data_IF_426448001894
#
_entry.id   IF_426448001894
#
_cell.length_a   1.000
_cell.length_b   1.000
_cell.length_c   1.000
_cell.angle_alpha   90.00
_cell.angle_beta   90.00
_cell.angle_gamma   90.00
#
_symmetry.space_group_name_H-M   'P 1'
#
loop_
_entity.id
_entity.type
_entity.pdbx_description
1 polymer ?
#
# COMPACT_ATOMS: atom_id res chain seq x y z
N UNK A 1 17.34 1.99 10.84
CA UNK A 1 17.71 2.87 10.10
C UNK A 1 18.86 3.21 9.44
N UNK A 2 20.21 2.47 10.11
CA UNK A 2 21.66 2.34 9.67
C UNK A 2 21.91 1.47 8.22
N UNK A 3 21.29 0.27 8.36
CA UNK A 3 21.21 -0.54 7.15
C UNK A 3 20.47 0.02 6.22
N UNK A 4 19.51 0.80 6.18
CA UNK A 4 18.49 1.83 5.25
C UNK A 4 19.70 2.89 4.75
N UNK A 5 19.96 3.37 5.40
CA UNK A 5 20.80 4.30 5.07
C UNK A 5 22.50 4.42 4.07
N UNK A 6 23.03 3.13 4.71
CA UNK A 6 24.00 2.89 3.86
C UNK A 6 23.35 1.59 2.69
N UNK A 7 22.41 1.35 2.60
CA UNK A 7 21.44 0.82 1.36
C UNK A 7 21.28 2.15 -0.04
N UNK A 8 20.48 3.26 0.68
CA UNK A 8 20.22 4.60 0.53
C UNK A 8 21.83 4.96 -0.53
N UNK A 9 22.84 5.03 0.23
CA UNK A 9 24.01 5.54 -0.48
C UNK A 9 24.13 4.64 -1.17
N UNK A 10 24.51 3.34 -1.06
CA UNK A 10 24.40 2.20 -2.43
C UNK A 10 24.11 2.47 -3.40
N UNK A 11 22.40 2.55 -3.57
CA UNK A 11 21.97 3.00 -4.79
C UNK A 11 21.69 4.31 -5.05
N UNK A 12 22.40 5.43 -4.52
CA UNK A 12 22.93 6.49 -5.43
C UNK A 12 23.52 6.08 -6.37
N UNK A 13 24.49 5.80 -6.31
CA UNK A 13 25.41 5.17 -7.08
C UNK A 13 25.52 4.56 -8.00
N UNK A 14 24.47 3.30 -7.76
CA UNK A 14 24.07 2.30 -8.69
C UNK A 14 23.16 1.74 -9.22
N UNK A 15 21.92 2.42 -9.25
CA UNK A 15 20.85 2.30 -9.33
C UNK A 15 20.20 2.01 -10.65
N UNK A 16 21.29 2.94 -11.81
CA UNK A 16 21.25 3.01 -13.47
C UNK A 16 22.11 1.23 -13.45
N UNK A 17 23.17 1.00 -12.64
CA UNK A 17 23.80 0.06 -13.17
C UNK A 17 22.90 -1.60 -12.52
N UNK A 18 22.14 -1.18 -11.67
CA UNK A 18 21.52 -2.89 -11.34
C UNK A 18 20.45 -2.91 -12.32
N UNK A 19 19.97 -1.69 -12.78
CA UNK A 19 18.48 -1.75 -13.19
C UNK A 19 19.27 -2.38 -14.90
N UNK A 20 20.65 -1.70 -15.21
CA UNK A 20 20.89 -2.33 -16.78
C UNK A 20 21.42 -3.90 -16.78
N UNK A 21 21.55 -4.21 -15.48
CA UNK A 21 22.09 -5.56 -15.49
C UNK A 21 20.54 -6.69 -14.84
N UNK A 22 19.96 -6.31 -14.32
CA UNK A 22 18.35 -7.05 -13.89
C UNK A 22 17.17 -6.81 -14.67
N UNK A 23 17.06 -5.73 -16.01
CA UNK A 23 16.20 -5.36 -16.06
C UNK A 23 15.51 -6.55 -16.98
N UNK A 24 14.75 -7.00 -17.21
CA UNK A 24 13.89 -7.74 -18.04
C UNK A 24 12.20 -7.50 -17.88
N UNK A 25 11.54 -7.00 -19.13
CA UNK A 25 10.30 -7.03 -18.89
C UNK A 25 9.61 -7.85 -19.52
N UNK A 26 9.89 -9.12 -19.74
CA UNK A 26 9.58 -10.18 -20.18
C UNK A 26 9.57 -11.93 -19.16
N UNK A 27 10.39 -10.87 -17.67
CA UNK A 27 9.60 -12.20 -16.72
C UNK A 27 8.58 -12.05 -16.11
N UNK A 28 7.65 -13.51 -16.47
CA UNK A 28 6.37 -13.37 -16.65
C UNK A 28 5.76 -13.50 -14.92
N UNK A 29 6.73 -14.10 -14.01
CA UNK A 29 6.60 -14.06 -12.55
C UNK A 29 6.67 -12.44 -12.13
N UNK A 30 7.43 -11.49 -12.75
CA UNK A 30 7.19 -10.22 -12.55
C UNK A 30 6.31 -9.50 -13.03
N UNK A 31 6.03 -9.82 -14.22
CA UNK A 31 4.85 -9.40 -14.76
C UNK A 31 2.98 -9.26 -13.90
N UNK A 32 3.28 -10.76 -13.55
CA UNK A 32 2.42 -11.57 -12.62
C UNK A 32 2.23 -10.38 -11.27
N UNK A 33 3.14 -10.17 -10.55
CA UNK A 33 3.47 -9.10 -9.77
C UNK A 33 3.22 -7.45 -10.24
N UNK A 34 3.51 -7.43 -11.14
CA UNK A 34 3.15 -5.69 -11.75
C UNK A 34 1.95 -5.73 -11.42
N UNK A 35 1.32 -6.99 -11.94
CA UNK A 35 -0.23 -6.74 -12.43
C UNK A 35 -0.98 -6.87 -10.75
N UNK A 36 -0.84 -8.07 -10.07
CA UNK A 36 -1.74 -8.16 -8.86
C UNK A 36 -0.59 -7.84 -7.56
N UNK A 37 0.06 -7.24 -7.80
CA UNK A 37 1.40 -7.61 -6.06
C UNK A 37 0.76 -6.31 -5.34
N UNK A 38 -0.25 -5.27 -5.49
CA UNK A 38 -1.02 -4.54 -4.61
C UNK A 38 -2.25 -5.26 -4.02
N UNK A 39 -2.90 -6.02 -4.58
CA UNK A 39 -4.27 -6.74 -4.53
C UNK A 39 -4.05 -7.01 -2.91
N UNK A 40 -3.03 -8.19 -2.43
CA UNK A 40 -3.10 -8.39 -0.99
C UNK A 40 -3.14 -6.93 0.20
N UNK A 41 -2.40 -6.06 -0.10
CA UNK A 41 -2.25 -4.65 0.87
C UNK A 41 -3.71 -3.95 0.32
N UNK A 42 -3.94 -3.99 -0.84
CA UNK A 42 -5.17 -3.33 -0.95
C UNK A 42 -6.47 -3.97 0.17
N UNK A 43 -6.94 -5.01 0.12
CA UNK A 43 -7.33 -5.85 0.80
C UNK A 43 -7.37 -5.60 2.20
N UNK A 44 -5.81 -5.63 2.75
CA UNK A 44 -5.92 -5.23 4.19
C UNK A 44 -6.11 -3.93 4.54
N UNK A 45 -6.16 -3.03 3.61
CA UNK A 45 -6.62 -1.54 3.91
C UNK A 45 -7.99 -1.63 3.88
N UNK A 46 -8.67 -2.52 2.77
CA UNK A 46 -10.55 -2.22 3.31
C UNK A 46 -10.95 -2.96 4.65
N UNK A 47 -10.40 -4.18 4.76
CA UNK A 47 -10.27 -4.66 6.51
C UNK A 47 -10.67 -3.67 6.91
N UNK A 48 -9.16 -2.76 6.95
CA UNK A 48 -9.10 -1.91 8.11
C UNK A 48 -10.11 -0.98 7.69
N UNK A 49 -10.55 -0.29 7.26
CA UNK A 49 -11.44 0.43 7.14
C UNK A 49 -13.00 -0.07 7.63
N UNK A 50 -12.91 -1.33 6.45
CA UNK A 50 -14.42 -1.96 7.46
C UNK A 50 -14.71 -1.67 9.08
N UNK A 51 -13.49 -2.41 9.53
CA UNK A 51 -13.40 -2.56 11.24
C UNK A 51 -13.42 -1.55 11.87
N UNK A 52 -12.63 -0.49 11.81
CA UNK A 52 -12.43 1.31 11.85
C UNK A 52 -14.33 1.78 11.64
N UNK A 53 -14.94 1.64 10.43
CA UNK A 53 -16.25 2.49 10.10
C UNK A 53 -16.89 1.54 11.37
N UNK A 54 -17.40 0.53 11.09
CA UNK A 54 -18.39 0.04 12.03
C UNK A 54 -18.21 0.07 13.91
N UNK A 55 -16.89 0.41 14.18
CA UNK A 55 -16.76 0.66 15.43
C UNK A 55 -16.82 2.05 15.71
N UNK A 56 -16.39 2.93 14.78
CA UNK A 56 -16.12 4.34 14.72
C UNK A 56 -17.27 4.99 15.13
N UNK A 57 -17.39 5.93 16.15
CA UNK A 57 -18.83 6.88 16.63
C UNK A 57 -18.27 7.99 17.68
N UNK A 58 -18.80 8.95 16.88
CA UNK A 58 -18.68 10.35 17.99
C UNK A 58 -19.82 11.31 17.94
N UNK A 59 -19.97 11.94 19.07
CA UNK A 59 -21.14 12.84 19.51
C UNK A 59 -20.91 13.92 18.80
N UNK A 60 -20.85 14.81 17.92
CA UNK A 60 -21.18 15.60 16.78
C UNK A 60 -21.47 14.15 15.42
N UNK A 61 -22.75 14.90 15.04
CA UNK A 61 -22.97 14.10 14.06
C UNK A 61 -22.85 14.57 12.48
N UNK A 62 -22.14 15.61 12.56
CA UNK A 62 -21.50 16.10 11.24
C UNK A 62 -19.95 15.74 11.06
N UNK A 63 -19.41 14.92 12.90
CA UNK A 63 -17.48 14.72 12.40
C UNK A 63 -18.25 13.05 11.56
N UNK A 64 -19.41 12.71 12.53
CA UNK A 64 -19.42 11.47 12.41
C UNK A 64 -19.39 11.08 10.94
N UNK A 65 -20.48 11.82 10.08
CA UNK A 65 -21.42 11.89 8.81
C UNK A 65 -20.13 11.92 7.65
N UNK A 66 -19.04 13.04 8.44
CA UNK A 66 -17.55 13.28 7.31
C UNK A 66 -16.36 12.09 7.32
N UNK A 67 -16.39 11.66 8.55
CA UNK A 67 -15.37 10.32 8.49
C UNK A 67 -16.01 9.26 8.03
N UNK A 68 -17.28 9.17 8.25
CA UNK A 68 -17.81 7.93 7.66
C UNK A 68 -17.82 7.91 5.88
N UNK A 69 -18.31 9.02 5.28
CA UNK A 69 -18.02 9.49 3.89
C UNK A 69 -16.80 9.16 3.17
N UNK A 70 -15.47 9.93 3.94
CA UNK A 70 -14.65 9.64 3.86
C UNK A 70 -14.20 8.18 3.61
N UNK A 71 -14.18 7.68 4.73
CA UNK A 71 -13.94 6.19 5.20
C UNK A 71 -14.51 5.20 3.80
N UNK A 72 -16.04 5.50 3.33
CA UNK A 72 -16.65 4.89 2.30
C UNK A 72 -16.31 5.80 0.93
N UNK A 73 -16.00 6.42 0.85
CA UNK A 73 -15.25 6.67 -0.26
C UNK A 73 -13.66 6.71 -0.76
N UNK A 74 -12.89 6.29 -0.18
CA UNK A 74 -11.58 5.94 -0.03
C UNK A 74 -11.57 4.19 -0.31
N UNK A 75 -12.67 3.34 0.50
CA UNK A 75 -13.14 1.95 0.61
C UNK A 75 -13.36 1.90 -1.13
N UNK A 76 -14.28 2.52 -1.56
CA UNK A 76 -14.97 2.62 -2.61
C UNK A 76 -14.05 2.60 -3.54
N UNK A 77 -13.28 3.54 -3.96
CA UNK A 77 -12.04 3.89 -5.15
C UNK A 77 -11.30 2.56 -4.77
N UNK A 78 -10.92 2.05 -3.83
CA UNK A 78 -9.66 0.76 -3.53
C UNK A 78 -10.65 -0.61 -4.52
N UNK A 79 -12.04 -0.44 -3.85
CA UNK A 79 -12.73 -1.71 -4.47
C UNK A 79 -12.46 -1.51 -6.08
N UNK A 80 -13.15 0.19 -7.10
CA UNK A 80 -12.94 0.37 -8.13
C UNK A 80 -11.72 0.24 -8.66
N UNK A 81 -10.67 0.67 -8.34
CA UNK A 81 -9.11 -0.41 -8.52
C UNK A 81 -8.36 -1.27 -8.92
N UNK A 82 -9.16 -2.53 -8.04
CA UNK A 82 -9.47 -3.73 -7.67
C UNK A 82 -10.36 -4.19 -9.08
N UNK A 83 -11.54 -4.14 -9.25
CA UNK A 83 -12.52 -4.41 -10.35
C UNK A 83 -11.33 -3.91 -11.53
N UNK A 84 -10.95 -2.59 -11.69
CA UNK A 84 -9.90 -2.42 -12.79
C UNK A 84 -9.07 -3.70 -13.27
N UNK A 85 -7.90 -3.68 -12.24
CA UNK A 85 -7.00 -4.67 -12.57
C UNK A 85 -8.00 -5.87 -13.11
N UNK A 86 -8.73 -5.90 -12.39
CA UNK A 86 -9.31 -7.37 -12.64
C UNK A 86 -10.03 -7.73 -13.94
N UNK A 87 -10.66 -6.85 -14.48
CA UNK A 87 -11.24 -6.51 -15.78
C UNK A 87 -10.37 -6.56 -16.73
N UNK A 88 -9.17 -6.00 -16.61
CA UNK A 88 -8.35 -5.86 -17.56
C UNK A 88 -7.86 -7.49 -18.15
N UNK A 89 -8.05 -8.30 -17.36
CA UNK A 89 -7.93 -9.85 -17.77
C UNK A 89 -8.98 -10.45 -18.53
N UNK A 90 -9.81 -9.51 -18.19
CA UNK A 90 -10.89 -10.52 -19.15
C UNK A 90 -11.40 -9.49 -20.30
N UNK A 91 -11.34 -8.23 -20.74
CA UNK A 91 -11.53 -7.57 -21.86
C UNK A 91 -10.51 -6.77 -21.94
N UNK A 92 -10.13 -6.91 -23.39
CA UNK A 92 -9.07 -5.92 -23.94
C UNK A 92 -9.63 -4.92 -24.64
N UNK A 93 -10.68 -4.17 -23.46
CA UNK A 93 -11.26 -3.10 -23.94
C UNK A 93 -11.52 -2.34 -22.50
N UNK A 94 -10.36 -1.10 -22.14
CA UNK A 94 -10.07 -0.24 -21.09
C UNK A 94 -11.12 0.65 -21.13
N UNK A 95 -11.67 1.13 -22.54
CA UNK A 95 -12.72 2.09 -22.84
C UNK A 95 -14.32 1.58 -22.59
N UNK A 96 -14.55 0.42 -22.04
CA UNK A 96 -15.49 0.22 -21.65
C UNK A 96 -16.05 0.10 -20.51
N UNK A 97 -14.70 0.20 -19.61
CA UNK A 97 -14.85 0.39 -18.17
C UNK A 97 -14.52 1.67 -17.68
N UNK A 98 -14.06 2.81 -18.37
CA UNK A 98 -13.95 4.25 -18.04
C UNK A 98 -15.12 4.21 -18.46
N UNK A 99 -15.78 4.43 -19.29
CA UNK A 99 -17.57 4.23 -19.68
C UNK A 99 -18.62 4.26 -18.56
N UNK A 100 -18.33 3.08 -17.79
CA UNK A 100 -19.44 2.72 -16.75
C UNK A 100 -18.53 3.02 -15.35
N UNK A 101 -17.44 3.58 -15.09
CA UNK A 101 -16.67 3.90 -13.82
C UNK A 101 -17.51 4.48 -12.84
N UNK A 102 -18.45 5.69 -12.98
CA UNK A 102 -19.03 6.64 -12.49
C UNK A 102 -19.95 6.09 -11.89
N UNK A 103 -20.78 5.28 -12.64
CA UNK A 103 -21.93 4.05 -12.24
C UNK A 103 -21.42 3.44 -11.43
N UNK A 104 -20.34 2.03 -11.42
CA UNK A 104 -19.60 1.24 -10.60
C UNK A 104 -19.33 1.68 -9.36
N UNK A 105 -18.72 3.19 -9.56
CA UNK A 105 -18.16 3.82 -8.63
C UNK A 105 -19.42 4.32 -7.08
N UNK A 106 -20.54 4.19 -7.96
CA UNK A 106 -21.83 5.11 -7.18
C UNK A 106 -22.44 3.67 -6.67
N UNK A 107 -22.35 2.59 -7.20
CA UNK A 107 -22.81 1.37 -6.84
C UNK A 107 -21.83 0.93 -5.52
N UNK A 108 -20.79 0.64 -5.61
CA UNK A 108 -19.96 0.69 -4.71
C UNK A 108 -20.26 1.04 -3.44
N UNK A 109 -20.02 2.36 -3.30
CA UNK A 109 -20.52 3.35 -2.33
C UNK A 109 -21.45 3.07 -1.79
N UNK A 110 -22.94 3.04 -2.24
CA UNK A 110 -24.37 2.59 -1.62
C UNK A 110 -23.95 1.45 -1.53
N UNK A 111 -23.21 0.41 -1.62
CA UNK A 111 -23.26 -1.30 -1.17
C UNK A 111 -22.13 -0.91 0.15
N UNK A 112 -21.12 0.02 -0.01
CA UNK A 112 -20.13 -0.23 1.39
C UNK A 112 -20.92 0.37 2.29
N UNK A 113 -21.77 1.24 2.47
CA UNK A 113 -22.68 2.53 3.27
C UNK A 113 -23.46 1.31 3.72
N UNK A 114 -24.42 0.89 2.58
CA UNK A 114 -25.50 -0.19 3.48
C UNK A 114 -24.83 -1.37 4.34
N UNK A 115 -23.03 -2.22 3.93
CA UNK A 115 -23.15 -3.20 4.43
C UNK A 115 -22.27 -2.89 6.21
N UNK A 116 -21.85 -1.62 5.47
CA UNK A 116 -21.43 -1.10 7.41
C UNK A 116 -22.73 -0.58 8.40
N UNK A 117 -23.53 -0.24 7.90
CA UNK A 117 -24.80 0.00 8.65
C UNK A 117 -25.42 -1.01 8.56
N UNK A 118 -25.32 -2.04 8.08
CA UNK A 118 -26.15 -3.73 8.79
C UNK A 118 -24.99 -4.24 9.47
N UNK A 119 -23.90 -4.19 9.24
CA UNK A 119 -22.82 -4.50 10.47
C UNK A 119 -22.94 -3.62 12.02
N UNK A 120 -23.64 -2.45 11.75
CA UNK A 120 -23.67 -1.64 12.98
C UNK A 120 -25.44 -1.94 13.48
N UNK A 121 -26.16 -2.92 12.91
CA UNK A 121 -27.35 -2.64 13.29
C UNK A 121 -27.55 -4.10 13.79
N UNK A 122 -26.32 -5.03 13.17
CA UNK A 122 -26.63 -6.45 14.09
C UNK A 122 -25.56 -6.55 15.34
N UNK A 123 -25.31 -4.83 15.78
CA UNK A 123 -24.20 -4.86 16.83
C UNK A 123 -23.07 -5.83 16.55
N UNK A 124 -22.14 -6.21 15.51
CA UNK A 124 -21.12 -6.57 15.14
C UNK A 124 -19.76 -5.87 16.08
N UNK A 125 -19.45 -6.22 16.79
CA UNK A 125 -18.34 -6.02 18.20
C UNK A 125 -17.65 -6.75 17.89
N UNK A 126 -16.21 -5.59 17.43
CA UNK A 126 -14.41 -7.01 17.13
C UNK A 126 -13.84 -6.52 18.49
N UNK A 127 -13.21 -7.26 18.40
CA UNK A 127 -12.22 -7.27 19.47
C UNK A 127 -11.51 -6.00 19.84
N UNK A 128 -11.07 -5.58 20.81
CA UNK A 128 -9.89 -4.49 20.77
C UNK A 128 -8.72 -4.61 20.51
N UNK A 129 -8.06 -5.77 20.07
CA UNK A 129 -6.91 -5.97 19.10
C UNK A 129 -7.38 -5.82 17.82
N UNK A 130 -8.69 -6.24 17.18
CA UNK A 130 -9.12 -6.10 15.71
C UNK A 130 -9.41 -4.95 15.68
N UNK A 131 -9.42 -3.97 16.88
CA UNK A 131 -9.73 -2.29 16.62
C UNK A 131 -8.60 -1.55 16.52
N UNK A 132 -7.12 -2.60 17.68
CA UNK A 132 -6.50 -1.43 17.34
C UNK A 132 -5.46 -1.84 16.05
N UNK A 133 -5.49 -3.40 15.79
CA UNK A 133 -5.06 -3.30 14.25
C UNK A 133 -5.36 -2.85 12.71
N UNK A 134 -7.04 -2.43 13.06
CA UNK A 134 -7.53 -0.88 12.42
C UNK A 134 -6.99 -0.07 12.29
N UNK A 135 -6.45 0.96 13.41
CA UNK A 135 -5.75 1.84 13.52
C UNK A 135 -4.48 2.12 13.43
N UNK A 136 -3.81 0.38 13.17
CA UNK A 136 -2.47 0.90 12.80
C UNK A 136 -2.23 0.80 10.99
N UNK A 137 -3.73 -0.26 10.58
CA UNK A 137 -3.34 -0.25 8.87
C UNK A 137 -4.20 1.56 8.51
N UNK A 138 -4.98 1.98 9.07
CA UNK A 138 -5.63 3.48 8.48
C UNK A 138 -4.12 3.68 8.68
N UNK A 139 -3.54 4.42 9.86
CA UNK A 139 -2.23 5.77 9.74
C UNK A 139 -1.37 4.88 9.07
N UNK A 140 -1.06 3.60 8.86
CA UNK A 140 -0.39 3.11 7.48
C UNK A 140 -0.75 3.76 6.30
N UNK A 141 -1.72 3.72 6.09
CA UNK A 141 -2.13 3.60 4.87
C UNK A 141 -2.42 5.35 4.38
N UNK A 142 -2.58 5.86 5.65
CA UNK A 142 -2.61 7.42 5.53
C UNK A 142 -1.17 8.08 5.33
N UNK A 143 -0.50 8.14 6.43
CA UNK A 143 1.16 8.33 6.39
C UNK A 143 2.08 7.55 5.46
N UNK A 144 2.20 6.31 5.82
CA UNK A 144 2.78 5.72 4.92
C UNK A 144 3.04 5.55 3.75
N UNK A 145 1.83 5.94 3.08
CA UNK A 145 1.28 5.27 1.65
C UNK A 145 0.96 6.32 1.11
N UNK A 146 -0.21 7.15 1.18
CA UNK A 146 -0.53 8.53 1.06
C UNK A 146 0.41 9.47 1.15
N UNK A 147 0.65 10.21 2.09
CA UNK A 147 1.28 11.04 2.05
C UNK A 147 3.26 10.70 1.95
N UNK A 148 3.74 9.61 2.09
CA UNK A 148 4.74 9.10 2.09
C UNK A 148 5.54 8.66 0.76
N UNK A 149 3.98 8.10 0.08
CA UNK A 149 4.46 7.39 -1.45
C UNK A 149 3.73 8.43 -2.20
N UNK A 150 2.23 8.28 -2.28
CA UNK A 150 1.47 9.19 -3.43
C UNK A 150 1.96 10.80 -3.93
N UNK A 151 2.41 11.39 -2.83
CA UNK A 151 1.88 13.11 -2.99
C UNK A 151 3.50 12.61 -3.25
N UNK A 152 4.77 12.51 -2.89
CA UNK A 152 5.95 12.59 -3.31
C UNK A 152 6.40 12.17 -4.60
N UNK A 153 5.53 10.95 -4.68
CA UNK A 153 5.79 10.86 -5.79
C UNK A 153 5.37 11.57 -7.30
N UNK A 154 4.17 12.51 -6.95
CA UNK A 154 3.53 13.24 -7.88
C UNK A 154 4.62 14.38 -7.84
N UNK A 155 5.57 14.96 -6.81
CA UNK A 155 6.32 16.15 -6.92
C UNK A 155 7.43 15.49 -7.47
N UNK A 156 8.11 14.28 -7.58
CA UNK A 156 9.63 13.84 -7.92
C UNK A 156 9.97 13.73 -9.10
N UNK A 157 9.10 13.70 -9.88
CA UNK A 157 8.97 13.32 -11.02
C UNK A 157 9.86 12.55 -12.09
N UNK A 158 10.73 11.06 -11.18
CA UNK A 158 11.69 10.62 -11.54
C UNK A 158 11.07 9.56 -12.88
N UNK A 159 11.96 9.61 -14.01
CA UNK A 159 11.54 8.69 -15.03
C UNK A 159 11.72 7.30 -14.68
N UNK A 160 11.20 6.39 -14.87
CA UNK A 160 11.34 4.76 -14.99
C UNK A 160 12.98 4.57 -15.82
N UNK A 161 13.31 3.24 -15.33
CA UNK A 161 14.52 2.67 -15.92
C UNK A 161 14.00 2.21 -17.32
N UNK A 162 12.77 1.50 -17.60
CA UNK A 162 12.13 1.40 -19.07
C UNK A 162 11.47 2.50 -19.80
N UNK A 163 11.53 3.53 -19.32
CA UNK A 163 10.94 5.00 -20.33
C UNK A 163 12.11 5.62 -20.58
N UNK A 164 13.40 5.53 -19.61
CA UNK A 164 14.73 6.52 -20.48
C UNK A 164 14.45 6.28 -22.01
N UNK A 165 15.02 7.38 -22.21
CA UNK A 165 15.64 7.73 -23.90
C UNK A 165 17.06 6.68 -24.18
N UNK A 166 17.07 6.39 -25.36
CA UNK A 166 18.49 5.56 -25.53
C UNK A 166 19.68 5.61 -25.52
N UNK A 167 20.19 6.90 -25.10
CA UNK A 167 21.14 7.54 -24.57
C UNK A 167 21.34 7.91 -22.88
N UNK A 168 19.82 7.41 -22.18
CA UNK A 168 19.70 7.25 -20.58
C UNK A 168 20.08 9.24 -20.09
N UNK A 169 20.01 10.07 -21.20
CA UNK A 169 19.97 11.54 -20.62
C UNK A 169 18.80 11.71 -19.67
N UNK A 170 17.89 10.89 -19.34
CA UNK A 170 16.79 11.96 -18.58
C UNK A 170 16.94 10.72 -17.28
N UNK A 171 17.98 9.84 -17.26
CA UNK A 171 18.45 9.42 -15.85
C UNK A 171 18.25 10.63 -14.97
N UNK A 172 18.10 10.28 -13.42
CA UNK A 172 18.20 11.56 -12.25
C UNK A 172 18.10 9.85 -11.05
N UNK A 173 19.01 10.79 -10.15
CA UNK A 173 19.41 9.69 -8.78
C UNK A 173 18.31 10.00 -7.75
N UNK A 174 18.32 9.34 -7.44
CA UNK A 174 17.12 9.02 -6.18
C UNK A 174 16.69 10.62 -5.60
N UNK A 175 17.70 11.25 -5.11
CA UNK A 175 17.31 12.54 -4.84
C UNK A 175 17.46 13.74 -5.20
N UNK A 176 17.20 13.83 -6.39
CA UNK A 176 16.82 14.70 -7.31
C UNK A 176 15.99 14.66 -7.39
N UNK A 177 15.07 15.94 -7.01
CA UNK A 177 13.62 15.99 -7.78
C UNK A 177 13.07 17.10 -8.81
N UNK A 178 12.51 16.01 -9.82
CA UNK A 178 12.45 16.66 -11.02
C UNK A 178 10.96 17.55 -11.48
N UNK A 179 10.24 17.83 -9.88
CA UNK A 179 9.35 18.12 -10.29
C UNK A 179 8.05 17.78 -11.00
N UNK A 180 7.09 18.61 -11.21
CA UNK A 180 5.63 17.37 -11.93
C UNK A 180 5.91 17.75 -13.23
N UNK A 181 6.24 16.31 -13.94
CA UNK A 181 6.22 16.12 -15.81
C UNK A 181 5.90 15.27 -15.63
N UNK A 182 5.00 14.35 -14.89
CA UNK A 182 4.43 13.49 -14.86
C UNK A 182 4.73 11.63 -15.05
N UNK A 183 6.02 11.74 -14.88
CA UNK A 183 7.07 10.71 -14.22
C UNK A 183 6.97 10.23 -12.69
N UNK A 184 6.58 9.22 -12.51
CA UNK A 184 6.34 8.46 -11.34
C UNK A 184 7.35 7.13 -10.59
N UNK A 185 8.46 7.08 -11.33
CA UNK A 185 9.49 6.66 -10.65
C UNK A 185 9.25 6.46 -8.78
N UNK A 186 9.71 7.67 -8.68
CA UNK A 186 10.52 7.45 -6.90
C UNK A 186 8.94 8.32 -6.18
N UNK A 187 8.97 7.44 -5.20
CA UNK A 187 9.23 6.46 -4.45
C UNK A 187 8.17 5.14 -4.80
N UNK A 188 8.33 3.87 -4.63
CA UNK A 188 7.81 2.72 -5.34
C UNK A 188 6.54 2.41 -4.75
N UNK A 189 5.79 2.35 -4.84
CA UNK A 189 4.22 2.41 -4.70
C UNK A 189 3.45 0.99 -4.67
N UNK A 190 4.17 -0.19 -5.19
CA UNK A 190 4.31 -1.58 -4.92
C UNK A 190 4.88 -1.94 -3.71
N UNK A 191 5.68 -1.34 -3.99
CA UNK A 191 6.89 -2.13 -3.07
C UNK A 191 6.23 -1.85 -1.11
N UNK A 192 5.59 -0.31 -1.32
CA UNK A 192 4.67 -0.18 -0.35
C UNK A 192 3.65 -0.61 -0.12
N UNK A 193 2.89 -1.65 -0.84
CA UNK A 193 1.72 -2.16 -0.87
C UNK A 193 1.81 -3.57 -0.56
N UNK A 194 3.19 -3.68 -0.49
CA UNK A 194 3.94 -5.60 0.06
C UNK A 194 3.99 -5.35 1.19
N UNK A 195 4.03 -4.15 1.97
CA UNK A 195 4.43 -4.43 2.76
C UNK A 195 3.46 -3.76 4.16
N UNK A 196 1.88 -3.20 3.34
CA UNK A 196 0.90 -3.27 4.05
C UNK A 196 0.09 -4.58 4.80
N UNK A 197 1.15 -5.55 4.28
CA UNK A 197 1.07 -7.21 5.47
C UNK A 197 1.47 -7.11 6.40
N UNK A 198 2.03 -6.48 7.08
CA UNK A 198 2.46 -6.11 8.67
C UNK A 198 1.43 -6.04 9.23
N UNK A 199 0.68 -5.33 9.46
CA UNK A 199 -0.11 -5.10 10.78
C UNK A 199 -0.76 -6.89 10.40
N UNK A 200 -0.58 -7.87 10.11
CA UNK A 200 -1.40 -8.98 9.49
C UNK A 200 -0.37 -9.80 11.04
N UNK A 201 0.82 -9.95 11.27
CA UNK A 201 1.24 -9.87 11.69
C UNK A 201 1.16 -9.52 13.70
N UNK A 202 0.65 -8.55 14.15
CA UNK A 202 -0.35 -8.46 14.88
C UNK A 202 -1.64 -9.70 15.40
N UNK A 203 -2.08 -10.64 14.73
CA UNK A 203 -3.22 -11.27 14.90
C UNK A 203 -2.27 -12.71 15.53
N UNK A 204 -1.07 -12.67 14.96
CA UNK A 204 -0.73 -14.27 15.69
C UNK A 204 0.59 -13.88 16.72
N UNK A 205 0.84 -12.93 17.20
CA UNK A 205 1.70 -12.35 18.37
C UNK A 205 1.46 -13.49 19.73
N UNK A 206 -0.07 -13.73 19.93
CA UNK A 206 0.06 -14.37 21.41
C UNK A 206 -0.18 -16.31 20.82
N UNK A 207 0.37 -16.44 19.25
CA UNK A 207 0.60 -17.96 19.17
C UNK A 207 2.14 -18.15 19.57
N UNK A 208 2.22 -19.46 18.93
CA UNK A 208 3.73 -20.05 19.44
C UNK A 208 4.80 -19.30 18.55
N UNK A 209 6.19 -19.63 19.16
CA UNK A 209 7.62 -19.04 18.21
C UNK A 209 7.24 -18.91 16.65
N UNK A 210 6.71 -20.76 16.69
CA UNK A 210 7.09 -21.09 15.53
C UNK A 210 6.10 -20.47 14.10
N UNK A 211 4.75 -20.15 14.10
CA UNK A 211 3.98 -19.42 13.74
C UNK A 211 4.61 -17.89 13.92
N UNK A 212 4.91 -17.33 14.76
CA UNK A 212 5.46 -15.90 14.46
C UNK A 212 6.30 -15.37 13.24
N UNK A 213 7.44 -16.61 13.61
CA UNK A 213 8.58 -16.62 12.72
C UNK A 213 8.00 -17.10 11.22
N UNK A 214 7.34 -18.24 10.99
CA UNK A 214 6.68 -17.98 9.75
C UNK A 214 5.63 -16.88 8.90
N UNK A 215 5.00 -16.67 9.96
CA UNK A 215 4.39 -15.54 9.16
C UNK A 215 5.43 -14.38 8.87
N UNK A 216 6.13 -13.91 9.83
CA UNK A 216 6.84 -12.81 9.51
C UNK A 216 8.10 -12.95 8.21
N UNK A 217 8.40 -14.21 8.05
CA UNK A 217 9.13 -15.01 6.73
C UNK A 217 7.89 -14.75 5.36
N UNK A 218 7.08 -15.38 5.61
CA UNK A 218 6.46 -15.23 4.81
C UNK A 218 5.20 -13.50 4.74
N UNK A 219 5.03 -12.99 5.21
CA UNK A 219 5.37 -11.77 4.89
C UNK A 219 6.36 -11.37 3.95
N UNK A 220 7.56 -11.14 4.73
CA UNK A 220 8.47 -10.65 4.13
C UNK A 220 9.11 -10.92 3.18
N UNK A 221 9.06 -11.74 2.79
CA UNK A 221 9.12 -13.22 1.22
C UNK A 221 8.45 -12.42 0.36
N UNK A 222 6.86 -11.98 0.55
CA UNK A 222 6.03 -11.51 -0.19
C UNK A 222 6.64 -10.26 -0.87
N UNK A 223 6.39 -9.55 0.22
CA UNK A 223 6.55 -7.87 0.40
C UNK A 223 8.20 -7.79 -0.87
N UNK A 224 8.70 -8.16 -0.35
CA UNK A 224 10.33 -8.26 -1.11
C UNK A 224 10.33 -8.76 -2.50
N UNK A 225 9.44 -10.00 -2.87
CA UNK A 225 9.23 -10.73 -3.91
C UNK A 225 8.54 -9.36 -5.18
N UNK A 226 7.15 -8.73 -4.16
CA UNK A 226 6.58 -7.53 -4.84
C UNK A 226 7.59 -6.26 -5.42
N UNK A 227 8.27 -6.27 -4.12
CA UNK A 227 9.68 -5.21 -4.21
C UNK A 227 10.16 -5.41 -5.27
N UNK A 228 11.04 -6.31 -5.53
CA UNK A 228 12.21 -7.36 -6.70
C UNK A 228 11.54 -7.20 -8.21
N UNK A 229 10.29 -7.54 -8.50
CA UNK A 229 9.48 -7.80 -9.55
C UNK A 229 9.30 -6.23 -9.96
N UNK A 230 9.48 -4.90 -9.35
CA UNK A 230 9.39 -3.64 -10.17
C UNK A 230 11.07 -3.11 -10.51
N UNK A 231 11.71 -3.62 -9.72
CA UNK A 231 13.28 -3.39 -10.50
C UNK A 231 13.48 -4.36 -11.76
N UNK A 232 13.22 -5.62 -11.63
CA UNK A 232 13.19 -6.90 -12.94
C UNK A 232 12.65 -6.06 -13.42
N UNK A 233 11.07 -5.59 -13.87
CA UNK A 233 10.50 -4.76 -15.11
C UNK A 233 10.76 -3.76 -15.31
N UNK A 234 11.71 -2.92 -14.56
CA UNK A 234 12.40 -1.54 -15.12
C UNK A 234 10.96 -0.75 -14.69
N UNK A 235 10.32 -1.01 -13.84
CA UNK A 235 9.70 -0.31 -13.13
C UNK A 235 9.63 0.81 -12.37
N UNK A 236 10.81 0.54 -11.68
CA UNK A 236 11.34 1.22 -10.38
C UNK A 236 12.59 1.18 -10.31
N UNK A 237 13.45 1.73 -9.72
CA UNK A 237 14.88 1.46 -9.43
C UNK A 237 15.27 0.89 -8.07
N UNK A 238 16.33 0.18 -7.61
CA UNK A 238 16.32 -0.49 -6.24
C UNK A 238 16.56 1.17 -5.24
N UNK A 239 16.66 2.17 -5.17
CA UNK A 239 16.40 2.99 -4.61
C UNK A 239 14.88 3.26 -4.22
N UNK A 240 14.14 3.59 -5.35
CA UNK A 240 12.50 3.37 -4.82
C UNK A 240 11.78 2.47 -4.37
N UNK A 241 11.82 1.24 -4.34
CA UNK A 241 11.92 0.09 -3.70
C UNK A 241 11.94 0.39 -2.24
N UNK A 242 13.35 0.65 -2.15
CA UNK A 242 13.97 0.68 -1.15
C UNK A 242 13.24 1.92 0.12
N UNK A 243 12.78 3.15 -0.63
CA UNK A 243 11.67 3.77 0.29
C UNK A 243 10.91 3.62 0.16
N UNK A 244 9.97 2.99 -1.09
CA UNK A 244 8.82 2.84 -0.62
C UNK A 244 8.58 1.59 0.28
N UNK A 245 9.36 1.00 0.66
CA UNK A 245 9.21 -0.43 1.97
C UNK A 245 9.62 0.50 2.88
N UNK A 246 10.62 0.93 3.03
CA UNK A 246 11.05 2.02 4.11
C UNK A 246 9.71 2.93 4.81
N UNK A 247 9.36 3.31 4.07
CA UNK A 247 8.16 4.52 4.51
C UNK A 247 6.98 3.49 5.06
N UNK A 248 6.62 2.68 4.96
CA UNK A 248 5.28 1.74 5.10
C UNK A 248 5.71 0.92 6.09
N UNK A 249 7.26 0.34 6.22
CA UNK A 249 7.80 -0.18 7.61
C UNK A 249 8.05 0.45 9.16
N UNK A 250 8.44 1.88 8.89
CA UNK A 250 8.49 2.62 9.72
C UNK A 250 7.21 3.40 10.06
N UNK A 251 6.36 3.97 9.63
CA UNK A 251 5.08 4.10 9.78
C UNK A 251 4.45 2.82 10.76
N UNK A 252 4.53 1.76 10.26
CA UNK A 252 3.75 0.24 10.64
C UNK A 252 4.56 0.42 12.31
N UNK A 253 5.94 0.57 12.46
CA UNK A 253 6.55 0.54 14.13
C UNK A 253 6.21 2.07 14.55
N UNK A 254 6.13 3.07 13.87
CA UNK A 254 5.65 4.16 14.70
C UNK A 254 4.09 3.77 15.34
N UNK A 255 3.27 3.17 14.70
CA UNK A 255 1.92 3.28 15.09
C UNK A 255 1.70 2.12 16.21
N UNK A 256 2.92 0.94 15.50
CA UNK A 256 2.90 -0.10 16.04
C UNK A 256 2.71 0.27 18.26
N UNK A 257 3.91 1.05 18.11
CA UNK A 257 4.66 1.36 19.55
C UNK A 257 3.62 2.21 20.38
N UNK A 258 2.70 3.17 19.42
CA UNK A 258 1.45 3.83 20.30
C UNK A 258 -0.02 3.39 20.35
N UNK A 259 -0.42 2.41 19.82
CA UNK A 259 -1.42 1.60 19.31
C UNK A 259 -1.30 0.31 20.18
N UNK A 260 -0.40 -0.31 19.91
CA UNK A 260 -0.36 -1.39 20.27
C UNK A 260 0.59 -1.97 22.18
N UNK A 261 1.85 -1.69 21.90
CA UNK A 261 2.43 -1.32 23.46
C UNK A 261 1.68 -0.48 24.43
N UNK A 262 1.15 0.50 23.67
CA UNK A 262 0.40 0.92 24.31
C UNK A 262 -1.01 0.82 25.18
N UNK A 263 -1.90 0.09 24.36
CA UNK A 263 -2.45 -0.52 25.31
C UNK A 263 -2.53 -1.71 25.87
N UNK A 264 -1.19 -2.78 25.58
CA UNK A 264 -0.86 -3.58 26.13
C UNK A 264 0.02 -3.37 27.67
N UNK A 265 0.25 -1.77 28.10
CA UNK A 265 1.25 -1.74 28.84
C UNK A 265 -0.79 -1.18 30.13
N UNK A 266 -1.85 -0.74 29.25
CA UNK A 266 -2.98 -0.47 30.23
C UNK A 266 -3.90 -1.49 30.16
N UNK A 267 -3.56 -2.73 29.91
CA UNK A 267 -4.20 -3.71 30.37
C UNK A 267 -5.60 -3.81 29.27
N UNK A 268 -5.12 -3.19 28.11
CA UNK A 268 -6.51 -2.77 27.07
C UNK A 268 -6.45 -4.10 26.25
N UNK A 269 -5.24 -5.21 26.04
CA UNK A 269 -5.29 -5.87 24.46
C UNK A 269 -4.78 -7.62 25.47
#
# INVERSE_FOLDING_TARGET
>A
VLIWSILAGYFAFNDLIISETIADQHTGWAIFLEQYGELPGAIVIILGILIFSVQFNNQSAVIFAAVEFILITAMSLIILYISYIVLLNFTSSSHTFFQYSLLLFAAIMTLSFVSISFLRKINLNFSSSLITLSKIILGMSLFGYLFSIQIIKFLWGRVRYRDLDLLQTNFTDWFIANGINGHQSFPSGHAAMGWMLLPLFLLVLKKNNFIKSFSLVLISISATSIALSRVIIGAHYASDVLFGSFSVIITFLIFYRKYYLGNEKNGKI
#
